data_IF_429938951815
#
_entry.id   IF_429938951815
#
_cell.length_a   1.000
_cell.length_b   1.000
_cell.length_c   1.000
_cell.angle_alpha   90.00
_cell.angle_beta   90.00
_cell.angle_gamma   90.00
#
_symmetry.space_group_name_H-M   'P 1'
#
loop_
_entity.id
_entity.type
_entity.pdbx_description
1 polymer ?
#
# COMPACT_ATOMS: atom_id res chain seq x y z
N UNK A 1 8.59 26.88 24.87
CA UNK A 1 9.57 25.63 25.57
C UNK A 1 9.43 24.60 25.03
N UNK A 2 10.23 23.32 25.27
CA UNK A 2 9.99 22.04 24.79
C UNK A 2 9.11 21.54 25.55
N UNK A 3 8.25 20.33 25.87
CA UNK A 3 9.01 18.71 26.20
C UNK A 3 8.17 17.93 24.73
N UNK A 4 9.50 16.56 25.21
CA UNK A 4 8.79 15.69 24.44
C UNK A 4 8.86 14.27 25.15
N UNK A 5 8.38 12.99 24.36
CA UNK A 5 8.06 11.85 24.97
C UNK A 5 8.59 10.63 24.07
N UNK A 6 9.24 9.73 24.14
CA UNK A 6 10.22 9.19 23.38
C UNK A 6 9.58 7.53 23.38
N UNK A 7 9.85 6.51 22.46
CA UNK A 7 9.14 5.45 22.73
C UNK A 7 10.17 4.57 21.22
N UNK A 8 10.40 3.32 21.26
CA UNK A 8 11.31 2.66 20.73
C UNK A 8 11.33 1.43 20.39
N UNK A 9 11.49 0.94 19.21
CA UNK A 9 11.13 -0.56 18.36
C UNK A 9 11.95 -1.39 18.11
N UNK A 10 11.87 -3.07 18.54
CA UNK A 10 13.04 -3.78 18.66
C UNK A 10 12.27 -5.27 18.08
N UNK A 11 13.33 -6.25 18.00
CA UNK A 11 13.14 -7.78 17.95
C UNK A 11 13.96 -8.72 17.36
N UNK A 12 13.74 -9.93 16.46
CA UNK A 12 15.08 -10.29 15.13
C UNK A 12 14.41 -11.52 14.22
N UNK A 13 14.78 -12.42 13.86
CA UNK A 13 15.00 -13.32 12.51
C UNK A 13 13.85 -14.17 11.93
N UNK A 14 14.04 -14.71 11.01
CA UNK A 14 14.60 -15.25 9.65
C UNK A 14 13.76 -15.46 8.56
N UNK A 15 14.29 -15.62 7.18
CA UNK A 15 15.64 -16.74 6.36
C UNK A 15 14.78 -16.85 5.18
N UNK A 16 15.74 -17.66 4.55
CA UNK A 16 15.80 -17.66 3.14
C UNK A 16 14.98 -18.53 1.95
N UNK A 17 14.45 -18.18 0.89
CA UNK A 17 14.13 -18.34 -0.25
C UNK A 17 14.76 -18.07 -2.11
N UNK A 18 14.79 -18.40 -2.75
CA UNK A 18 15.14 -17.60 -4.08
C UNK A 18 14.33 -17.76 -5.62
N UNK A 19 14.21 -16.91 -6.02
CA UNK A 19 13.87 -16.84 -7.56
C UNK A 19 12.54 -16.38 -7.74
N UNK A 20 12.26 -15.83 -9.05
CA UNK A 20 11.29 -15.45 -10.15
C UNK A 20 10.76 -13.79 -9.65
N UNK A 21 10.60 -13.23 -10.86
CA UNK A 21 9.94 -11.97 -11.27
C UNK A 21 8.32 -11.89 -10.86
N UNK A 22 7.58 -11.47 -11.03
CA UNK A 22 7.80 -9.62 -11.44
C UNK A 22 7.51 -8.88 -11.02
N UNK A 23 7.28 -7.19 -11.29
CA UNK A 23 5.99 -6.18 -10.95
C UNK A 23 5.87 -5.45 -12.09
N UNK A 24 5.33 -5.92 -13.57
CA UNK A 24 5.61 -5.55 -14.88
C UNK A 24 5.27 -3.73 -14.50
N UNK A 25 5.40 -3.25 -15.69
CA UNK A 25 5.04 -2.19 -16.70
C UNK A 25 3.49 -2.85 -16.63
N UNK A 26 2.53 -2.02 -16.67
CA UNK A 26 1.29 -2.69 -17.24
C UNK A 26 1.02 -2.14 -18.40
N UNK A 27 0.79 -2.88 -19.15
CA UNK A 27 0.21 -2.20 -21.06
C UNK A 27 -0.67 -3.57 -20.97
N UNK A 28 -1.38 -2.86 -22.31
CA UNK A 28 -3.33 -3.60 -22.31
C UNK A 28 -3.98 -4.40 -20.86
N UNK A 29 -5.33 -4.77 -21.64
CA UNK A 29 -6.10 -4.92 -20.75
C UNK A 29 -6.99 -5.99 -21.05
N UNK A 30 -6.43 -7.39 -20.76
CA UNK A 30 -6.87 -8.40 -21.05
C UNK A 30 -7.58 -9.34 -19.60
N UNK A 31 -8.61 -10.33 -20.02
CA UNK A 31 -8.68 -10.85 -18.30
C UNK A 31 -7.92 -11.43 -17.87
N UNK A 32 -6.67 -12.63 -18.71
CA UNK A 32 -5.94 -13.07 -17.80
C UNK A 32 -4.80 -12.76 -17.41
N UNK A 33 -4.56 -10.80 -17.58
CA UNK A 33 -3.26 -10.65 -17.04
C UNK A 33 -4.25 -10.14 -15.19
N UNK A 34 -5.09 -9.81 -15.55
CA UNK A 34 -6.03 -9.39 -14.26
C UNK A 34 -6.10 -10.93 -13.27
N UNK A 35 -6.26 -11.88 -13.88
CA UNK A 35 -6.83 -13.36 -13.14
C UNK A 35 -5.22 -14.11 -12.80
N UNK A 36 -3.99 -13.78 -13.65
CA UNK A 36 -2.39 -13.81 -13.27
C UNK A 36 -2.12 -12.92 -11.88
N UNK A 37 -2.71 -12.08 -12.10
CA UNK A 37 -2.34 -11.09 -10.90
C UNK A 37 -3.46 -11.12 -9.59
N UNK A 38 -4.22 -11.00 -9.60
CA UNK A 38 -5.07 -11.55 -8.53
C UNK A 38 -4.82 -13.36 -7.71
N UNK A 39 -3.84 -14.44 -9.11
CA UNK A 39 -3.32 -15.34 -8.35
C UNK A 39 -1.68 -15.27 -7.83
N UNK A 40 -1.15 -13.90 -8.21
CA UNK A 40 0.38 -13.81 -7.54
C UNK A 40 -0.11 -12.93 -6.31
N UNK A 41 -1.18 -12.54 -5.87
CA UNK A 41 -1.92 -11.44 -4.62
C UNK A 41 -1.81 -12.62 -3.67
N UNK A 42 -3.28 -13.89 -4.09
CA UNK A 42 -3.36 -15.02 -3.47
C UNK A 42 -2.62 -15.20 -2.88
N UNK A 43 -1.59 -15.99 -3.37
CA UNK A 43 -0.36 -16.62 -2.20
C UNK A 43 0.69 -15.71 -1.98
N UNK A 44 0.85 -14.68 -2.16
CA UNK A 44 1.22 -13.65 -0.63
C UNK A 44 0.85 -13.24 0.20
N UNK A 45 -0.32 -13.02 0.24
CA UNK A 45 -1.40 -12.16 0.73
C UNK A 45 -1.51 -13.40 2.35
N UNK A 46 -1.60 -14.44 1.81
CA UNK A 46 -2.07 -15.23 3.15
C UNK A 46 -0.66 -16.22 3.47
N UNK A 47 0.34 -15.72 3.29
CA UNK A 47 1.61 -15.68 4.43
C UNK A 47 1.76 -14.41 4.64
N UNK A 48 1.60 -13.56 4.38
CA UNK A 48 1.84 -12.34 5.14
C UNK A 48 0.80 -11.96 6.47
N UNK A 49 -0.12 -12.42 6.08
CA UNK A 49 -1.19 -12.66 7.09
C UNK A 49 -1.09 -13.69 7.72
N UNK A 50 -0.45 -14.71 8.09
CA UNK A 50 0.44 -15.25 9.07
C UNK A 50 1.25 -15.26 10.31
N UNK A 51 2.56 -14.58 9.75
CA UNK A 51 2.98 -13.65 9.94
C UNK A 51 2.77 -12.72 11.14
N UNK A 52 1.50 -12.25 10.78
CA UNK A 52 1.08 -11.09 11.54
C UNK A 52 -0.34 -11.84 12.74
N UNK A 53 -1.45 -12.27 12.46
CA UNK A 53 -1.74 -13.68 12.88
C UNK A 53 -1.34 -14.09 14.43
N UNK A 54 -0.04 -14.23 14.21
CA UNK A 54 0.76 -14.81 15.35
C UNK A 54 0.91 -13.86 16.49
N UNK A 55 1.05 -12.15 16.02
CA UNK A 55 1.90 -11.57 16.97
C UNK A 55 0.41 -10.25 17.57
N UNK A 56 -0.84 -10.69 16.68
CA UNK A 56 -2.20 -10.24 16.69
C UNK A 56 -3.47 -10.83 16.82
N UNK A 57 -4.55 -10.56 17.78
CA UNK A 57 -5.54 -11.36 17.80
C UNK A 57 -6.17 -10.54 17.01
N UNK A 58 -6.34 -11.11 15.50
CA UNK A 58 -6.76 -11.40 14.60
C UNK A 58 -8.04 -12.16 14.38
N UNK A 59 -8.61 -12.83 15.02
CA UNK A 59 -9.74 -13.30 15.03
C UNK A 59 -11.22 -12.94 14.00
N UNK A 60 -10.56 -13.37 13.06
CA UNK A 60 -11.21 -12.94 11.45
C UNK A 60 -11.97 -13.96 10.69
N UNK A 61 -12.76 -14.51 10.52
CA UNK A 61 -13.24 -15.37 9.49
C UNK A 61 -12.66 -15.34 8.08
N UNK A 62 -12.39 -16.51 7.29
CA UNK A 62 -11.55 -16.46 6.63
C UNK A 62 -12.36 -16.33 5.01
N UNK A 63 -13.55 -16.84 5.40
CA UNK A 63 -15.29 -15.99 4.53
C UNK A 63 -14.70 -13.94 4.08
N UNK A 64 -14.43 -13.48 5.42
CA UNK A 64 -14.29 -12.60 5.11
C UNK A 64 -13.03 -11.87 4.37
N UNK A 65 -12.04 -12.67 3.54
CA UNK A 65 -10.68 -12.91 3.19
C UNK A 65 -10.36 -12.68 1.78
N UNK A 66 -11.90 -14.05 1.54
CA UNK A 66 -12.27 -14.48 0.15
C UNK A 66 -12.87 -13.02 -0.51
N UNK A 67 -14.66 -12.88 0.25
CA UNK A 67 -15.24 -11.62 -0.30
C UNK A 67 -14.45 -10.63 -0.92
N UNK A 68 -13.02 -9.52 0.07
CA UNK A 68 -12.64 -8.92 -0.13
C UNK A 68 -11.93 -9.41 -1.39
N UNK A 69 -11.03 -10.29 -1.43
CA UNK A 69 -10.22 -10.51 -2.97
C UNK A 69 -10.80 -10.64 -4.14
N UNK A 70 -11.83 -11.05 -4.12
CA UNK A 70 -12.73 -11.31 -5.21
C UNK A 70 -13.43 -9.86 -5.84
N UNK A 71 -13.42 -8.95 -4.48
CA UNK A 71 -13.98 -7.28 -5.09
C UNK A 71 -13.44 -6.87 -6.05
N UNK A 72 -11.91 -6.79 -5.70
CA UNK A 72 -10.78 -6.62 -6.63
C UNK A 72 -10.86 -6.09 -7.71
N UNK A 73 -10.54 -7.42 -8.23
CA UNK A 73 -10.36 -8.18 -9.47
C UNK A 73 -11.91 -7.60 -9.84
N UNK A 74 -13.14 -8.36 -9.44
CA UNK A 74 -14.49 -6.85 -10.56
C UNK A 74 -14.28 -5.93 -10.36
N UNK A 75 -13.99 -5.15 -9.32
CA UNK A 75 -13.74 -3.64 -9.66
C UNK A 75 -12.82 -3.33 -10.48
N UNK A 76 -11.68 -3.78 -11.13
CA UNK A 76 -11.27 -3.61 -12.26
C UNK A 76 -11.49 -4.05 -13.19
N UNK A 77 -12.23 -4.99 -13.55
CA UNK A 77 -13.15 -5.22 -14.96
C UNK A 77 -14.02 -4.60 -14.95
N UNK A 78 -14.98 -3.94 -14.26
CA UNK A 78 -16.11 -3.21 -14.49
C UNK A 78 -15.51 -1.76 -14.01
N UNK A 79 -14.14 -1.14 -14.11
CA UNK A 79 -13.53 -0.28 -14.38
C UNK A 79 -12.85 0.04 -15.71
N UNK A 80 -12.36 -1.44 -16.14
CA UNK A 80 -12.12 -1.27 -17.26
C UNK A 80 -10.67 -1.22 -17.46
N UNK A 81 -10.08 -1.48 -16.62
CA UNK A 81 -8.62 -1.56 -16.28
C UNK A 81 -8.16 -0.99 -14.97
N UNK A 82 -6.90 -0.77 -13.92
CA UNK A 82 -6.50 -0.08 -12.87
C UNK A 82 -6.29 1.15 -12.56
N UNK A 83 -6.12 1.78 -14.22
CA UNK A 83 -6.22 3.50 -14.56
C UNK A 83 -7.73 4.01 -14.00
N UNK A 84 -8.43 3.65 -14.30
CA UNK A 84 -9.96 3.80 -14.20
C UNK A 84 -10.53 3.19 -12.83
N UNK A 85 -9.87 2.01 -12.50
CA UNK A 85 -9.68 2.44 -10.84
C UNK A 85 -9.40 3.60 -9.85
N UNK A 86 -8.13 3.90 -10.63
CA UNK A 86 -7.49 5.08 -9.76
C UNK A 86 -8.38 6.38 -10.13
N UNK A 87 -8.30 6.67 -10.98
CA UNK A 87 -9.47 7.78 -11.77
C UNK A 87 -10.64 7.76 -10.86
N UNK A 88 -11.36 6.25 -9.98
CA UNK A 88 -12.57 6.21 -9.57
C UNK A 88 -12.42 6.63 -8.30
N UNK A 89 -11.47 6.24 -7.72
CA UNK A 89 -10.83 6.74 -6.03
C UNK A 89 -10.38 8.17 -5.56
N UNK A 90 -9.82 8.69 -6.31
CA UNK A 90 -9.31 9.76 -6.27
C UNK A 90 -9.65 10.77 -7.50
N UNK A 91 -9.44 12.06 -6.88
CA UNK A 91 -9.43 13.54 -8.19
C UNK A 91 -8.22 13.34 -8.71
N UNK A 92 -8.64 13.05 -9.91
CA UNK A 92 -7.24 12.78 -11.41
C UNK A 92 -7.47 13.86 -12.20
N UNK A 93 -6.33 14.44 -12.61
CA UNK A 93 -6.60 15.69 -13.79
C UNK A 93 -6.69 14.53 -14.68
N UNK A 94 -6.91 15.67 -16.23
CA UNK A 94 -6.65 14.48 -17.44
C UNK A 94 -5.30 14.48 -18.25
N UNK A 95 -4.74 15.61 -17.40
CA UNK A 95 -2.71 15.60 -17.98
C UNK A 95 -2.30 14.40 -16.97
N UNK A 96 -2.49 14.11 -15.84
CA UNK A 96 -2.38 13.38 -14.39
C UNK A 96 -2.25 11.55 -15.23
N UNK A 97 -1.03 10.84 -15.19
CA UNK A 97 -1.05 9.41 -15.63
C UNK A 97 -1.15 8.78 -14.88
N UNK A 98 -1.48 7.19 -14.50
CA UNK A 98 -1.25 6.35 -13.55
C UNK A 98 -0.08 5.70 -13.65
N UNK A 99 1.00 5.59 -13.20
CA UNK A 99 2.79 5.23 -13.77
C UNK A 99 2.39 3.66 -13.13
N UNK A 100 1.99 3.83 -11.58
CA UNK A 100 2.11 1.73 -11.26
C UNK A 100 0.87 1.71 -10.23
N UNK A 101 0.58 0.92 -9.57
CA UNK A 101 -0.41 0.28 -8.76
C UNK A 101 0.54 -1.12 -7.87
N UNK A 102 0.85 -0.79 -6.78
CA UNK A 102 1.35 -2.14 -5.80
C UNK A 102 0.34 -1.86 -4.74
N UNK A 103 0.02 -3.63 -4.46
CA UNK A 103 -0.06 -3.86 -3.15
C UNK A 103 0.59 -3.79 -2.10
N UNK A 104 0.26 -3.07 -0.85
CA UNK A 104 1.09 -3.04 0.31
C UNK A 104 -0.16 -2.85 1.60
N UNK A 105 0.62 -2.48 2.75
CA UNK A 105 0.36 -2.13 4.00
C UNK A 105 0.19 -0.95 4.28
N UNK A 106 -0.64 0.16 4.78
CA UNK A 106 -0.08 1.30 5.27
C UNK A 106 0.08 0.89 6.90
N UNK A 107 0.85 1.17 7.86
CA UNK A 107 1.21 0.86 8.97
C UNK A 107 0.75 1.97 9.70
N UNK A 108 -0.51 2.09 10.94
CA UNK A 108 -0.70 2.92 11.73
C UNK A 108 -0.92 2.09 13.89
N UNK A 109 -0.88 2.99 14.31
CA UNK A 109 -0.89 2.62 16.03
C UNK A 109 -1.90 1.56 15.64
N UNK A 110 -2.82 1.89 15.53
CA UNK A 110 -4.01 0.34 15.45
C UNK A 110 -3.82 -0.73 14.02
N UNK A 111 -2.70 -1.09 13.53
CA UNK A 111 -2.02 -1.79 13.31
C UNK A 111 -2.20 -1.84 11.35
N UNK A 112 -1.83 -2.79 10.80
CA UNK A 112 -1.62 -2.56 9.21
C UNK A 112 -2.99 -2.52 8.57
N UNK A 113 -2.83 -1.76 7.99
CA UNK A 113 -3.96 -1.44 6.77
C UNK A 113 -3.78 -2.13 5.90
N UNK A 114 -4.74 -3.19 4.98
CA UNK A 114 -3.88 -3.55 3.53
C UNK A 114 -4.87 -2.88 2.48
N UNK A 115 -4.38 -2.73 1.85
CA UNK A 115 -4.86 -1.75 0.32
C UNK A 115 -3.86 -1.72 -0.82
N UNK A 116 -4.33 -0.98 -1.49
CA UNK A 116 -3.25 -0.50 -2.99
C UNK A 116 -2.42 0.64 -2.61
N UNK A 117 -1.69 0.91 -3.18
CA UNK A 117 -0.84 2.21 -3.41
C UNK A 117 -0.57 2.23 -4.75
N UNK A 118 -1.10 3.22 -5.27
CA UNK A 118 -1.26 3.98 -6.66
C UNK A 118 0.10 5.00 -6.49
N UNK A 119 0.87 5.05 -7.79
CA UNK A 119 1.58 6.33 -8.56
C UNK A 119 1.46 6.73 -9.23
N UNK A 120 1.55 8.01 -9.03
CA UNK A 120 0.91 8.67 -10.32
C UNK A 120 1.91 9.96 -10.92
N UNK A 121 1.97 10.37 -11.99
CA UNK A 121 3.24 11.55 -12.32
C UNK A 121 2.80 12.90 -10.98
N UNK A 122 1.65 13.00 -10.59
CA UNK A 122 1.34 14.24 -9.74
C UNK A 122 1.60 13.47 -8.46
N UNK A 123 1.19 12.22 -7.64
CA UNK A 123 0.93 12.03 -6.32
C UNK A 123 1.12 10.51 -5.78
N UNK A 124 1.76 10.47 -4.66
CA UNK A 124 1.47 8.93 -4.19
C UNK A 124 0.39 8.95 -3.26
N UNK A 125 -0.99 7.86 -4.21
CA UNK A 125 -2.15 7.80 -3.46
C UNK A 125 -2.11 6.03 -2.30
N UNK A 126 -3.08 5.88 -1.34
CA UNK A 126 -2.78 4.87 -1.12
C UNK A 126 -5.10 5.02 -0.73
N UNK A 127 -5.26 3.53 -0.58
CA UNK A 127 -6.77 3.14 -0.54
C UNK A 127 -6.77 1.70 0.32
N UNK A 128 -7.32 1.88 1.13
CA UNK A 128 -7.39 0.35 1.65
C UNK A 128 -8.53 -0.18 0.80
N UNK A 129 -8.13 -1.68 1.18
CA UNK A 129 -9.09 -2.75 -0.05
C UNK A 129 -10.49 -2.74 0.70
N UNK A 130 -10.78 -2.42 1.65
CA UNK A 130 -12.11 -2.41 2.42
C UNK A 130 -12.37 -1.23 3.33
N UNK A 131 -13.49 -0.56 3.10
CA UNK A 131 -13.94 0.12 4.51
C UNK A 131 -13.55 -0.44 5.46
N UNK A 132 -13.18 0.81 6.72
CA UNK A 132 -13.31 0.58 7.61
C UNK A 132 -14.82 1.22 8.67
N UNK A 133 -14.66 0.14 9.97
CA UNK A 133 -16.25 0.97 10.49
C UNK A 133 -15.51 2.35 11.63
N UNK A 134 -16.47 2.84 11.70
CA UNK A 134 -16.32 4.16 13.24
C UNK A 134 -17.49 4.49 13.08
N UNK A 135 -17.58 4.19 14.93
CA UNK A 135 -19.04 4.93 15.36
C UNK A 135 -19.30 6.39 14.97
N UNK A 136 -19.80 7.25 14.78
CA UNK A 136 -20.47 8.42 15.00
C UNK A 136 -20.70 8.90 16.50
N UNK A 137 -20.74 10.03 16.60
CA UNK A 137 -21.07 11.00 18.06
C UNK A 137 -22.21 10.23 18.48
N UNK A 138 -23.33 10.05 17.44
CA UNK A 138 -24.53 9.90 17.58
C UNK A 138 -25.13 8.47 17.61
N UNK A 139 -23.70 7.19 17.35
CA UNK A 139 -24.03 5.86 17.46
C UNK A 139 -24.06 5.16 16.02
N UNK A 140 -23.89 5.63 15.02
CA UNK A 140 -24.16 5.44 13.61
C UNK A 140 -22.78 4.47 13.23
N UNK A 141 -22.79 3.30 12.54
CA UNK A 141 -21.88 2.48 11.92
C UNK A 141 -21.39 3.15 10.81
N UNK A 142 -20.47 4.28 10.63
CA UNK A 142 -19.99 5.08 9.28
C UNK A 142 -18.93 3.67 8.99
N UNK A 143 -19.26 3.62 7.89
CA UNK A 143 -17.91 2.77 7.03
C UNK A 143 -17.44 3.63 5.93
N UNK A 144 -16.03 3.74 5.97
CA UNK A 144 -15.51 4.49 5.02
C UNK A 144 -14.36 4.05 4.70
N UNK A 145 -13.74 3.64 3.41
CA UNK A 145 -12.21 3.86 3.37
C UNK A 145 -11.33 4.70 3.37
N UNK A 146 -10.14 3.97 4.07
CA UNK A 146 -9.01 4.75 4.85
C UNK A 146 -8.25 5.20 3.46
N UNK A 147 -7.84 6.00 3.40
CA UNK A 147 -7.19 6.83 1.43
C UNK A 147 -6.44 7.87 2.45
N UNK A 148 -5.12 7.87 1.50
CA UNK A 148 -3.98 8.45 1.73
C UNK A 148 -3.95 9.37 0.27
N UNK A 149 -3.52 10.34 -0.25
CA UNK A 149 -2.63 11.13 -0.88
C UNK A 149 -2.02 12.68 -0.87
N UNK A 150 -0.75 12.07 -1.52
CA UNK A 150 0.61 12.53 -0.96
C UNK A 150 0.95 13.16 -2.31
N UNK A 151 0.70 14.32 -2.47
CA UNK A 151 1.05 15.22 -4.01
C UNK A 151 2.95 15.00 -3.93
N UNK A 152 3.76 14.94 -5.17
CA UNK A 152 4.96 14.18 -5.27
C UNK A 152 5.51 15.88 -4.70
N UNK A 153 5.24 16.75 -5.48
CA UNK A 153 6.10 18.30 -4.80
C UNK A 153 6.22 18.46 -2.95
N UNK A 154 4.66 17.36 -2.34
CA UNK A 154 4.89 17.72 -0.67
C UNK A 154 5.83 16.61 -0.43
N UNK A 155 6.82 15.43 -0.82
CA UNK A 155 7.30 14.82 -0.48
C UNK A 155 8.77 15.78 -0.42
N UNK A 156 9.54 15.35 0.69
CA UNK A 156 10.73 15.59 1.56
C UNK A 156 11.56 14.41 1.18
N UNK A 157 11.26 13.84 1.75
CA UNK A 157 11.90 12.17 0.97
C UNK A 157 11.59 10.82 0.98
N UNK A 158 11.99 9.80 0.27
CA UNK A 158 11.60 8.79 0.41
C UNK A 158 12.86 7.79 0.89
N UNK A 159 12.68 6.92 2.36
CA UNK A 159 13.44 6.51 3.03
C UNK A 159 13.58 5.10 2.92
N UNK A 160 14.38 4.11 3.08
CA UNK A 160 13.97 2.59 2.50
C UNK A 160 14.53 2.63 4.23
N UNK A 161 13.46 1.76 5.14
CA UNK A 161 13.29 1.47 6.34
C UNK A 161 13.69 0.09 6.97
N UNK A 162 14.77 -0.62 7.29
CA UNK A 162 14.64 -2.11 7.13
C UNK A 162 14.26 -2.17 8.86
N UNK A 163 13.75 -2.87 9.60
CA UNK A 163 13.42 -2.99 11.37
C UNK A 163 14.79 -3.69 11.56
N UNK A 164 16.00 -2.93 11.95
CA UNK A 164 16.74 -3.88 12.54
C UNK A 164 17.15 -5.12 12.56
N UNK A 165 15.62 -5.32 13.76
CA UNK A 165 15.72 -6.55 14.41
C UNK A 165 14.34 -6.75 14.15
N UNK A 166 13.49 -6.58 12.62
CA UNK A 166 12.52 -7.97 12.01
C UNK A 166 13.08 -7.44 10.76
N UNK A 167 13.77 -7.75 9.99
CA UNK A 167 14.33 -7.61 8.69
C UNK A 167 13.27 -8.19 7.33
N UNK A 168 12.64 -9.40 7.71
CA UNK A 168 11.34 -9.43 6.85
C UNK A 168 10.53 -8.58 7.10
N UNK A 169 10.09 -7.74 7.79
CA UNK A 169 9.77 -6.33 8.05
C UNK A 169 10.45 -5.02 7.36
N UNK A 170 10.46 -4.70 5.98
CA UNK A 170 10.84 -3.77 5.32
C UNK A 170 10.20 -2.87 4.80
N UNK A 171 9.98 -1.87 5.53
CA UNK A 171 9.09 -0.61 5.23
C UNK A 171 9.62 0.66 4.38
N UNK A 172 8.65 1.04 3.75
CA UNK A 172 9.14 2.56 2.37
C UNK A 172 8.37 3.44 3.87
N UNK A 173 9.37 4.83 4.39
CA UNK A 173 9.03 5.76 4.78
C UNK A 173 8.80 6.70 3.94
N UNK A 174 7.78 7.34 3.62
CA UNK A 174 7.49 8.22 3.35
C UNK A 174 7.39 9.86 4.16
N UNK A 175 7.95 10.74 4.03
CA UNK A 175 7.79 12.18 4.98
C UNK A 175 7.68 12.91 4.01
N UNK A 176 7.11 14.07 4.76
CA UNK A 176 6.47 15.05 3.58
C UNK A 176 7.05 16.72 4.33
N UNK A 177 7.16 17.72 3.26
CA UNK A 177 7.52 18.56 3.46
C UNK A 177 6.61 19.28 5.06
N UNK A 178 5.67 19.28 5.22
CA UNK A 178 4.99 18.84 6.46
C UNK A 178 5.19 18.44 7.74
N UNK A 179 6.68 17.35 7.44
CA UNK A 179 6.84 16.48 8.09
C UNK A 179 5.92 15.56 8.79
N UNK A 180 4.79 14.92 7.95
CA UNK A 180 3.86 13.94 8.13
C UNK A 180 4.83 12.56 7.81
N UNK A 181 4.83 11.46 8.40
CA UNK A 181 5.58 10.32 8.00
C UNK A 181 3.98 8.88 7.68
N UNK A 182 4.45 8.79 6.43
CA UNK A 182 3.59 7.14 6.02
C UNK A 182 4.50 5.80 5.72
N UNK A 183 3.92 5.22 6.56
CA UNK A 183 4.90 3.93 6.52
C UNK A 183 4.13 2.97 5.97
N UNK A 184 4.89 2.60 4.36
CA UNK A 184 3.97 1.53 3.82
C UNK A 184 5.04 0.38 4.09
N UNK A 185 4.48 -0.71 4.19
CA UNK A 185 5.01 -2.69 4.29
C UNK A 185 4.37 -3.46 3.44
N UNK A 186 4.89 -4.93 3.42
CA UNK A 186 3.89 -5.68 2.89
C UNK A 186 4.46 -5.61 1.38
N UNK A 187 5.12 -5.29 0.44
CA UNK A 187 5.44 -5.07 -0.66
C UNK A 187 5.83 -6.27 -1.26
N UNK A 188 4.77 -6.67 -2.89
CA UNK A 188 5.32 -7.62 -3.27
C UNK A 188 6.80 -7.25 -3.77
N UNK A 189 7.46 -6.29 -3.92
CA UNK A 189 8.73 -6.70 -4.31
C UNK A 189 9.55 -5.21 -3.53
N UNK A 190 9.53 -5.02 -2.44
CA UNK A 190 10.17 -4.02 -1.69
C UNK A 190 11.50 -3.31 -2.21
N UNK A 191 12.45 -4.21 -2.75
CA UNK A 191 13.89 -3.16 -3.21
C UNK A 191 13.18 -2.45 -4.98
N UNK A 192 12.00 -3.02 -5.73
CA UNK A 192 11.50 -2.35 -7.28
C UNK A 192 10.64 -1.63 -6.90
N UNK A 193 9.74 -1.59 -5.63
CA UNK A 193 9.15 -0.27 -5.48
C UNK A 193 9.26 0.49 -4.65
N UNK A 194 10.21 0.33 -3.77
CA UNK A 194 11.28 1.46 -3.28
C UNK A 194 12.33 2.00 -3.96
N UNK A 195 12.93 1.46 -4.95
CA UNK A 195 13.62 2.19 -6.25
C UNK A 195 12.71 3.07 -7.57
N UNK A 196 11.72 2.16 -7.49
CA UNK A 196 10.39 2.52 -8.11
C UNK A 196 9.81 4.33 -7.81
N UNK A 197 9.39 3.91 -6.48
CA UNK A 197 8.79 5.22 -5.59
C UNK A 197 10.14 6.71 -6.00
N UNK A 198 11.73 5.92 -5.26
CA UNK A 198 12.79 6.73 -5.26
C UNK A 198 12.91 7.66 -7.07
N UNK A 199 12.60 7.22 -8.13
CA UNK A 199 12.92 7.36 -9.55
C UNK A 199 11.75 8.56 -9.63
N UNK A 200 10.22 8.40 -9.21
CA UNK A 200 9.70 9.25 -9.45
C UNK A 200 9.18 10.31 -8.31
N UNK A 201 10.15 10.42 -7.36
CA UNK A 201 10.03 11.66 -6.78
C UNK A 201 11.45 12.44 -7.11
N UNK A 202 12.85 11.65 -7.38
CA UNK A 202 13.71 12.06 -7.81
C UNK A 202 13.13 12.64 -9.13
N UNK A 203 12.59 12.66 -10.11
CA UNK A 203 12.12 12.63 -11.35
C UNK A 203 11.17 14.40 -11.96
N UNK A 204 10.52 13.95 -9.96
CA UNK A 204 9.47 15.13 -9.76
C UNK A 204 10.53 16.33 -9.17
N UNK A 205 11.53 16.13 -8.85
CA UNK A 205 11.94 17.06 -8.13
C UNK A 205 12.60 17.91 -9.06
N UNK A 206 13.65 17.39 -10.37
CA UNK A 206 14.16 17.96 -11.58
C UNK A 206 13.23 18.40 -12.68
N UNK A 207 11.77 18.25 -12.24
CA UNK A 207 10.94 19.23 -13.02
C UNK A 207 10.13 19.57 -12.45
N UNK A 208 10.58 20.57 -11.05
CA UNK A 208 9.44 21.40 -10.69
C UNK A 208 10.22 22.74 -10.63
#
# INVERSE_FOLDING_TARGET
MKNQNHGQVIGIPAANVRYAADCSLYRQNTKDSVIDWMNKFGKKADTYARGIRDHVSLGRKISETVKGKLSLGARILQAGGIENVFRRYFSVNKREKLLKACQCYLSTSSGPIAGLLFISTEKIAFRSDRPLTFTSPKGDLIRVPYKVSIPLRKIKRVSPSENVNKPNKKYVQIVTVDDFEFWFMGFVSYRRSFKYLQQVIDESEMSS
#
